data_IF_447211339500
#
_entry.id   IF_447211339500
#
_cell.length_a   1.000
_cell.length_b   1.000
_cell.length_c   1.000
_cell.angle_alpha   90.00
_cell.angle_beta   90.00
_cell.angle_gamma   90.00
#
_symmetry.space_group_name_H-M   'P 1'
#
loop_
_entity.id
_entity.type
_entity.pdbx_description
1 polymer ?
#
# COMPACT_ATOMS: atom_id res chain seq x y z
N UNK A 1 4.51 2.14 11.84
CA UNK A 1 4.63 0.82 11.06
C UNK A 1 4.44 -0.70 11.60
N UNK A 2 4.23 -0.54 13.08
CA UNK A 2 3.73 -2.09 14.48
C UNK A 2 2.03 -2.35 13.76
N UNK A 3 1.47 -1.65 13.63
CA UNK A 3 0.12 -1.95 12.68
C UNK A 3 -0.07 -2.52 10.89
N UNK A 4 1.18 -2.10 10.59
CA UNK A 4 0.85 -2.65 9.25
C UNK A 4 1.55 -3.73 8.81
N UNK A 5 2.69 -3.66 10.15
CA UNK A 5 3.30 -5.51 10.08
C UNK A 5 2.30 -6.73 10.71
N UNK A 6 2.02 -5.96 11.20
CA UNK A 6 1.01 -7.03 11.95
C UNK A 6 -0.30 -7.70 11.43
N UNK A 7 -0.92 -6.23 10.57
CA UNK A 7 -1.88 -6.57 9.43
C UNK A 7 -1.04 -7.22 8.47
N UNK A 8 -0.71 -6.85 7.50
CA UNK A 8 -0.02 -7.97 6.82
C UNK A 8 0.07 -9.20 7.24
N UNK A 9 0.42 -9.44 8.29
CA UNK A 9 0.95 -10.87 8.88
C UNK A 9 -0.95 -11.36 8.84
N UNK A 10 -1.94 -10.77 9.98
CA UNK A 10 -2.74 -11.57 10.29
C UNK A 10 -4.03 -11.68 9.00
N UNK A 11 -3.93 -10.53 7.99
CA UNK A 11 -5.25 -10.78 7.07
C UNK A 11 -4.54 -11.67 5.80
N UNK A 12 -3.51 -12.32 5.70
CA UNK A 12 -2.77 -13.23 4.47
C UNK A 12 -2.39 -12.48 3.19
N UNK A 13 -1.43 -10.82 3.97
CA UNK A 13 -1.04 -10.42 2.96
C UNK A 13 -1.45 -9.03 2.13
N UNK A 14 -2.53 -8.15 3.44
CA UNK A 14 -3.70 -7.18 2.78
C UNK A 14 -2.61 -5.95 3.05
N UNK A 15 -2.35 -4.85 2.48
CA UNK A 15 -2.47 -3.64 2.82
C UNK A 15 -3.19 -2.80 2.87
N UNK A 16 -3.36 -2.49 4.23
CA UNK A 16 -4.47 -0.75 4.31
C UNK A 16 -3.71 0.33 3.68
N UNK A 17 -5.01 0.95 2.11
CA UNK A 17 -4.41 1.96 1.76
C UNK A 17 -4.14 3.14 2.34
N UNK A 18 -2.96 3.87 1.91
CA UNK A 18 -2.43 4.99 2.94
C UNK A 18 -3.25 6.80 1.91
N UNK A 19 -3.13 7.52 2.32
CA UNK A 19 -3.83 7.33 3.59
C UNK A 19 -5.08 6.60 3.85
N UNK A 20 -5.38 6.23 4.96
CA UNK A 20 -6.72 5.40 5.16
C UNK A 20 -7.84 6.14 5.25
N UNK A 21 -8.51 5.19 4.60
CA UNK A 21 -9.62 5.19 4.26
C UNK A 21 -10.59 6.08 2.61
N UNK A 22 -9.12 5.92 1.86
CA UNK A 22 -8.95 5.81 0.32
C UNK A 22 -9.38 4.53 -0.35
N UNK A 23 -10.07 4.49 -1.03
CA UNK A 23 -10.84 3.59 -1.87
C UNK A 23 -9.85 3.06 -3.13
N UNK A 24 -9.79 1.52 -3.52
CA UNK A 24 -8.85 1.32 -4.41
C UNK A 24 -9.42 0.46 -5.09
N UNK A 25 -9.48 0.11 -6.30
CA UNK A 25 -10.30 -1.23 -7.04
C UNK A 25 -9.29 -2.05 -7.74
N UNK A 26 -9.94 -3.41 -7.88
CA UNK A 26 -9.04 -4.28 -8.55
C UNK A 26 -8.87 -3.70 -10.44
N UNK A 27 -7.62 -3.64 -10.40
CA UNK A 27 -6.80 -2.87 -11.79
C UNK A 27 -6.25 -1.70 -12.00
N UNK A 28 -6.46 -1.12 -10.80
CA UNK A 28 -5.82 0.52 -10.42
C UNK A 28 -4.25 -0.09 -9.96
N UNK A 29 -3.82 1.06 -11.17
CA UNK A 29 -2.31 1.04 -11.07
C UNK A 29 -2.03 1.94 -10.48
N UNK A 30 -0.94 2.40 -9.76
CA UNK A 30 0.08 3.60 -9.16
C UNK A 30 0.94 3.46 -8.95
N UNK A 31 1.89 4.81 -8.59
CA UNK A 31 3.26 4.63 -8.18
C UNK A 31 2.90 5.06 -6.42
N UNK A 32 4.15 4.96 -5.43
CA UNK A 32 4.37 5.34 -4.35
C UNK A 32 5.50 6.45 -4.66
N UNK A 33 5.44 7.63 -4.59
CA UNK A 33 6.15 8.72 -4.32
C UNK A 33 5.89 9.11 -3.55
N UNK A 34 7.23 9.77 -2.26
CA UNK A 34 7.59 11.12 -1.34
C UNK A 34 5.85 10.22 -0.07
N UNK A 35 6.24 9.51 0.01
CA UNK A 35 5.51 8.82 1.10
C UNK A 35 4.17 8.98 0.49
N UNK A 36 3.36 9.42 -0.59
CA UNK A 36 1.93 8.50 -0.84
C UNK A 36 1.44 7.76 -2.25
N UNK A 37 0.98 7.25 -1.78
CA UNK A 37 0.43 6.59 -2.92
C UNK A 37 -0.15 7.26 -4.51
N UNK A 38 0.25 7.66 -5.00
CA UNK A 38 -0.35 7.99 -6.72
C UNK A 38 -0.95 7.27 -7.45
N UNK A 39 -3.09 7.19 -7.45
CA UNK A 39 -3.44 6.11 -8.60
C UNK A 39 -3.35 7.50 -10.09
N UNK A 40 -2.48 6.14 -11.11
CA UNK A 40 -2.45 6.74 -12.06
C UNK A 40 -3.52 6.54 -13.45
N UNK A 41 -4.31 5.36 -12.66
CA UNK A 41 -5.52 4.77 -13.67
C UNK A 41 -5.95 3.71 -13.02
N UNK A 42 -6.79 2.89 -14.00
CA UNK A 42 -6.71 1.48 -13.68
C UNK A 42 -7.02 0.80 -15.27
N UNK A 43 -6.77 -0.31 -15.28
CA UNK A 43 -6.09 -0.79 -16.68
C UNK A 43 -7.45 -1.15 -17.74
N UNK A 44 -8.84 -1.66 -17.17
CA UNK A 44 -9.94 -1.32 -17.63
C UNK A 44 -9.96 -0.33 -18.04
N UNK A 45 -9.73 0.90 -17.54
CA UNK A 45 -10.14 2.27 -19.02
C UNK A 45 -8.66 2.19 -19.60
N UNK A 46 -8.91 3.31 -20.86
CA UNK A 46 -8.90 3.14 -21.80
C UNK A 46 -7.87 1.77 -22.85
N UNK A 47 -8.80 0.81 -22.69
CA UNK A 47 -8.48 -0.40 -23.11
C UNK A 47 -7.20 -0.64 -23.19
N UNK A 48 -6.67 -1.05 -21.52
CA UNK A 48 -5.06 -1.28 -21.42
C UNK A 48 -5.21 -2.88 -21.30
N UNK A 49 -6.43 -3.54 -20.95
CA UNK A 49 -7.00 -4.62 -21.12
C UNK A 49 -8.53 -4.89 -21.46
N UNK A 50 -8.69 -5.39 -22.09
CA UNK A 50 -9.91 -5.81 -22.72
C UNK A 50 -10.87 -6.45 -21.21
N UNK A 51 -12.09 -5.91 -21.06
CA UNK A 51 -13.03 -6.00 -20.11
C UNK A 51 -13.56 -7.72 -20.00
N UNK A 52 -13.12 -8.44 -21.53
CA UNK A 52 -13.94 -9.76 -22.05
C UNK A 52 -12.50 -10.60 -21.38
N UNK A 53 -11.16 -10.17 -21.44
CA UNK A 53 -9.77 -10.58 -21.21
C UNK A 53 -9.67 -10.57 -19.05
N UNK A 54 -10.71 -10.31 -18.34
CA UNK A 54 -10.60 -10.35 -17.42
C UNK A 54 -11.38 -11.46 -16.63
N UNK A 55 -11.11 -12.12 -15.65
CA UNK A 55 -12.15 -12.84 -14.66
C UNK A 55 -11.94 -12.65 -13.15
N UNK A 56 -12.85 -11.75 -12.86
CA UNK A 56 -13.29 -11.08 -11.45
C UNK A 56 -13.80 -12.67 -10.70
N UNK A 57 -13.36 -12.96 -9.44
CA UNK A 57 -13.78 -13.43 -8.60
C UNK A 57 -14.47 -12.66 -7.59
N UNK A 58 -15.82 -12.42 -7.23
CA UNK A 58 -16.81 -11.51 -6.74
C UNK A 58 -17.10 -12.28 -4.96
N UNK A 59 -17.32 -11.99 -3.74
CA UNK A 59 -17.52 -12.06 -2.37
C UNK A 59 -17.03 -13.71 -1.79
N UNK A 60 -15.18 -13.22 -2.10
CA UNK A 60 -14.29 -14.60 -1.56
C UNK A 60 -14.29 -13.95 0.07
N UNK A 61 -14.56 -14.97 0.85
CA UNK A 61 -14.85 -14.59 2.35
C UNK A 61 -13.67 -14.71 2.84
N UNK A 62 -13.51 -13.83 3.27
CA UNK A 62 -11.71 -14.27 4.25
C UNK A 62 -11.94 -14.57 5.43
N UNK A 63 -11.31 -14.87 6.15
CA UNK A 63 -11.18 -15.47 7.07
C UNK A 63 -11.40 -14.25 8.44
N UNK A 64 -12.51 -14.62 9.13
CA UNK A 64 -12.98 -13.19 10.16
C UNK A 64 -11.83 -13.22 11.25
N UNK A 65 -10.88 -14.00 11.55
CA UNK A 65 -10.23 -14.05 12.96
C UNK A 65 -9.19 -13.22 12.33
N UNK A 66 -8.50 -13.40 11.31
CA UNK A 66 -7.15 -12.25 10.34
C UNK A 66 -7.14 -10.41 10.15
N UNK A 67 -9.11 -10.56 10.87
CA UNK A 67 -9.28 -9.21 10.49
C UNK A 67 -9.57 -8.63 11.95
N UNK A 68 -10.02 -9.08 13.14
CA UNK A 68 -9.71 -8.71 14.59
C UNK A 68 -8.87 -9.20 15.16
N UNK A 69 -7.85 -8.41 15.92
CA UNK A 69 -6.61 -8.47 16.60
C UNK A 69 -6.10 -7.02 17.29
N UNK A 70 -5.44 -7.06 18.06
CA UNK A 70 -5.01 -6.10 18.94
C UNK A 70 -3.43 -6.79 19.23
N UNK A 71 -2.62 -5.29 19.68
CA UNK A 71 -1.11 -5.66 20.26
C UNK A 71 -1.01 -4.09 20.88
N UNK A 72 -0.37 -4.63 22.82
CA UNK A 72 -0.33 -3.64 23.37
C UNK A 72 -1.81 -3.17 24.12
N UNK A 73 -2.94 -3.38 24.03
CA UNK A 73 -3.89 -2.94 24.31
C UNK A 73 -4.89 -3.96 25.59
N UNK A 74 -5.03 -2.98 26.49
CA UNK A 74 -5.91 -4.14 27.53
C UNK A 74 -6.57 -3.23 27.64
N UNK A 75 -8.03 -4.47 28.74
CA UNK A 75 -9.63 -3.79 28.97
C UNK A 75 -10.00 -3.30 30.60
N UNK A 76 -9.43 -2.45 31.05
CA UNK A 76 -9.12 -2.31 32.42
C UNK A 76 -10.61 -1.95 32.50
N UNK A 77 -11.62 -1.69 31.98
CA UNK A 77 -13.02 -1.56 32.36
C UNK A 77 -13.89 -1.78 31.18
N UNK A 78 -15.09 -2.78 31.85
CA UNK A 78 -16.24 -2.86 30.51
C UNK A 78 -17.18 -2.58 31.67
N UNK A 79 -18.65 -1.71 31.55
CA UNK A 79 -19.51 -1.72 32.41
C UNK A 79 -20.62 -0.93 31.81
N UNK A 80 -21.97 -0.76 33.05
CA UNK A 80 -22.62 0.15 32.82
C UNK A 80 -22.65 1.49 33.97
N UNK A 81 -22.45 2.42 33.39
CA UNK A 81 -22.56 3.79 33.42
C UNK A 81 -24.18 4.16 34.26
N UNK A 82 -24.13 4.83 35.23
CA UNK A 82 -25.25 6.13 35.22
C UNK A 82 -25.12 7.85 34.84
N UNK A 83 -25.96 8.09 34.13
CA UNK A 83 -26.10 9.40 33.74
C UNK A 83 -27.26 10.44 33.81
N UNK A 84 -26.87 12.05 34.40
CA UNK A 84 -28.05 12.57 34.76
C UNK A 84 -28.21 13.74 33.62
N UNK A 85 -29.10 13.76 32.77
CA UNK A 85 -28.89 14.61 31.54
C UNK A 85 -30.47 15.78 32.35
N UNK A 86 -30.67 16.80 31.90
CA UNK A 86 -31.43 18.17 32.32
C UNK A 86 -33.08 17.92 32.11
N UNK A 87 -33.19 17.21 30.83
CA UNK A 87 -34.41 16.96 30.58
C UNK A 87 -34.77 15.21 29.83
N UNK A 88 -33.89 14.22 30.24
CA UNK A 88 -34.67 13.13 29.93
C UNK A 88 -34.41 12.53 31.28
N UNK A 89 -33.62 12.82 32.55
CA UNK A 89 -33.80 12.39 33.96
C UNK A 89 -32.64 11.25 34.11
N UNK A 90 -32.32 10.27 34.78
CA UNK A 90 -31.57 9.34 34.71
C UNK A 90 -31.65 8.50 33.43
N UNK A 91 -30.19 8.28 32.80
CA UNK A 91 -30.18 7.07 31.77
C UNK A 91 -29.27 6.30 31.94
N UNK A 92 -29.08 5.23 31.78
CA UNK A 92 -28.09 4.40 31.41
C UNK A 92 -26.96 4.36 30.24
N UNK A 93 -26.06 3.90 30.42
CA UNK A 93 -25.12 3.93 29.19
C UNK A 93 -24.08 2.75 29.59
N UNK A 94 -23.65 2.16 28.58
CA UNK A 94 -22.41 0.99 28.79
C UNK A 94 -21.01 2.01 28.46
N UNK A 95 -20.06 1.30 29.13
CA UNK A 95 -18.79 2.25 28.70
C UNK A 95 -17.64 1.26 28.93
N UNK A 96 -16.65 1.65 28.01
CA UNK A 96 -15.53 0.83 27.76
C UNK A 96 -14.21 1.68 28.12
N UNK A 97 -13.28 1.34 28.46
CA UNK A 97 -12.10 1.75 28.80
C UNK A 97 -11.04 1.09 27.99
N UNK A 98 -10.37 1.48 27.24
CA UNK A 98 -9.33 0.89 26.76
C UNK A 98 -7.88 1.10 26.40
N UNK A 99 -6.85 0.69 27.55
CA UNK A 99 -5.66 1.55 28.15
C UNK A 99 -4.37 0.55 26.73
N UNK A 100 -3.80 1.32 26.43
CA UNK A 100 -2.43 1.13 25.57
C UNK A 100 -1.46 1.15 26.27
N UNK A 101 -0.48 -0.18 26.20
CA UNK A 101 0.66 -0.31 26.54
C UNK A 101 2.05 1.09 26.22
N UNK A 102 2.05 0.97 25.10
CA UNK A 102 3.21 1.85 24.77
C UNK A 102 3.03 2.03 23.52
N UNK A 103 3.49 3.53 22.60
CA UNK A 103 3.39 4.15 21.44
C UNK A 103 3.19 3.04 20.53
N UNK A 104 2.75 3.14 19.15
CA UNK A 104 2.22 2.52 18.37
C UNK A 104 1.55 1.05 18.69
N UNK A 105 0.77 0.67 19.93
CA UNK A 105 0.18 -0.49 20.33
C UNK A 105 -1.44 0.48 19.50
N UNK A 106 -1.85 -0.76 19.50
CA UNK A 106 -3.22 -1.00 17.96
C UNK A 106 -4.24 -1.41 18.54
N UNK A 107 -5.45 -1.39 18.80
CA UNK A 107 -6.67 -2.41 18.11
C UNK A 107 -6.93 -2.18 16.72
N UNK A 108 -7.64 -3.37 16.19
CA UNK A 108 -8.43 -3.65 15.11
C UNK A 108 -9.51 -4.15 14.96
N UNK A 109 -10.49 -4.00 14.52
CA UNK A 109 -11.61 -4.50 14.12
C UNK A 109 -12.13 -4.46 13.05
N UNK A 110 -12.74 -5.53 12.34
CA UNK A 110 -13.46 -5.32 11.22
C UNK A 110 -14.38 -6.36 10.98
N UNK A 111 -15.35 -6.23 10.42
CA UNK A 111 -16.88 -7.63 10.68
C UNK A 111 -16.81 -7.88 9.12
N UNK A 112 -17.35 -8.59 9.00
CA UNK A 112 -17.41 -9.71 7.34
C UNK A 112 -16.49 -9.14 6.30
N UNK A 113 -15.31 -9.62 6.64
CA UNK A 113 -14.06 -9.22 5.74
C UNK A 113 -14.59 -10.44 4.38
N UNK A 114 -14.48 -9.64 2.99
CA UNK A 114 -14.79 -10.25 2.17
C UNK A 114 -13.60 -9.48 0.81
N UNK A 115 -13.10 -10.41 -0.21
CA UNK A 115 -12.28 -9.84 -1.17
C UNK A 115 -12.88 -9.89 -2.45
N UNK A 116 -12.58 -8.89 -3.31
CA UNK A 116 -12.78 -9.17 -4.80
C UNK A 116 -11.43 -9.18 -5.19
N UNK A 117 -11.04 -10.21 -6.41
CA UNK A 117 -9.74 -10.29 -7.05
C UNK A 117 -10.19 -10.53 -8.44
N UNK A 118 -8.84 -10.99 -8.89
CA UNK A 118 -8.12 -10.88 -10.32
C UNK A 118 -8.14 -13.05 -10.03
N UNK A 119 -8.63 -13.37 -11.02
CA UNK A 119 -8.45 -14.85 -11.20
C UNK A 119 -7.58 -15.44 -12.56
N UNK A 120 -7.58 -14.47 -13.36
CA UNK A 120 -6.30 -15.20 -14.48
C UNK A 120 -5.45 -14.32 -14.63
N UNK A 121 -4.57 -13.66 -13.21
CA UNK A 121 -3.37 -12.60 -13.42
C UNK A 121 -2.47 -13.26 -14.40
N UNK A 122 -2.30 -14.59 -14.51
CA UNK A 122 -1.29 -15.68 -15.15
C UNK A 122 -1.78 -15.35 -16.58
N UNK A 123 -2.90 -14.72 -16.84
CA UNK A 123 -2.75 -14.94 -18.58
C UNK A 123 -2.59 -13.50 -19.08
N UNK A 124 -3.01 -12.35 -18.13
CA UNK A 124 -2.55 -11.02 -18.53
C UNK A 124 -1.53 -10.12 -18.51
N UNK A 125 -1.03 -11.02 -16.74
CA UNK A 125 0.59 -10.20 -16.98
C UNK A 125 1.47 -9.65 -17.68
N UNK A 126 1.51 -9.98 -19.07
CA UNK A 126 2.78 -10.48 -20.31
C UNK A 126 2.43 -9.20 -20.40
N UNK A 127 0.89 -8.60 -21.59
CA UNK A 127 0.01 -7.83 -21.89
C UNK A 127 0.66 -6.67 -21.06
N UNK A 128 -0.13 -7.00 -19.77
CA UNK A 128 0.10 -5.52 -18.73
C UNK A 128 1.93 -4.97 -18.50
N UNK A 129 2.86 -5.81 -18.66
CA UNK A 129 4.26 -5.52 -18.81
C UNK A 129 4.27 -4.34 -20.62
N UNK A 130 4.20 -4.81 -21.28
CA UNK A 130 3.84 -4.77 -22.84
C UNK A 130 3.69 -3.30 -22.73
N UNK A 131 2.25 -3.19 -22.03
CA UNK A 131 0.89 -2.09 -22.03
C UNK A 131 1.33 -1.18 -21.57
N UNK A 132 1.98 -1.11 -19.93
CA UNK A 132 2.05 -0.14 -19.26
C UNK A 132 3.46 0.40 -18.99
N UNK A 133 4.29 -0.35 -20.14
CA UNK A 133 6.48 -0.10 -19.90
C UNK A 133 6.11 0.58 -21.64
N UNK A 134 5.49 0.14 -22.93
CA UNK A 134 6.14 0.43 -23.77
C UNK A 134 4.63 1.13 -24.62
N UNK A 135 3.36 0.22 -24.99
CA UNK A 135 2.66 0.31 -25.85
C UNK A 135 1.68 1.97 -25.22
N UNK A 136 1.10 2.22 -24.31
CA UNK A 136 0.48 3.48 -23.80
C UNK A 136 1.26 4.43 -22.14
N UNK A 137 2.16 3.64 -21.51
CA UNK A 137 2.72 4.23 -20.93
C UNK A 137 4.61 3.70 -20.83
N UNK A 138 5.40 4.36 -20.08
CA UNK A 138 6.84 4.24 -20.52
C UNK A 138 7.17 3.82 -18.13
N UNK A 139 6.71 3.33 -18.03
CA UNK A 139 6.76 2.66 -16.40
C UNK A 139 7.71 2.04 -16.26
N UNK A 140 8.56 2.34 -15.25
CA UNK A 140 10.09 1.66 -15.32
C UNK A 140 9.46 1.02 -13.60
N UNK A 141 8.89 1.93 -12.48
CA UNK A 141 8.12 0.67 -11.22
C UNK A 141 6.67 1.45 -11.17
N UNK A 142 5.85 0.68 -11.07
CA UNK A 142 4.17 0.43 -11.39
C UNK A 142 3.97 -0.68 -10.37
N UNK A 143 2.84 -0.26 -9.25
CA UNK A 143 1.89 -1.17 -8.93
C UNK A 143 0.53 -1.43 -9.50
N UNK A 144 -0.07 -2.80 -9.42
CA UNK A 144 -1.19 -3.31 -10.15
C UNK A 144 -1.90 -4.06 -8.96
N UNK A 145 -3.09 -3.15 -8.36
CA UNK A 145 -3.81 -4.07 -7.52
C UNK A 145 -4.81 -5.35 -8.29
N UNK A 146 -4.19 -6.15 -7.65
CA UNK A 146 -4.74 -7.19 -7.94
C UNK A 146 -5.70 -8.25 -7.25
N UNK A 147 -6.00 -7.44 -6.01
CA UNK A 147 -7.37 -8.00 -5.13
C UNK A 147 -7.60 -7.12 -4.24
N UNK A 148 -8.86 -6.85 -3.88
CA UNK A 148 -8.89 -5.96 -2.77
C UNK A 148 -10.18 -6.48 -1.83
N UNK A 149 -10.16 -6.04 -0.25
CA UNK A 149 -11.03 -6.14 0.55
C UNK A 149 -12.10 -5.06 0.89
N UNK A 150 -12.70 -5.63 1.62
CA UNK A 150 -13.79 -4.69 1.89
C UNK A 150 -14.23 -5.66 3.39
N UNK A 151 -14.86 -4.66 4.27
CA UNK A 151 -15.84 -5.13 5.27
C UNK A 151 -16.95 -4.51 5.60
N UNK A 152 -18.18 -5.01 5.98
CA UNK A 152 -19.18 -4.12 6.41
C UNK A 152 -18.76 -2.76 7.13
N UNK A 153 -17.73 -3.06 7.98
CA UNK A 153 -17.53 -2.01 8.88
C UNK A 153 -16.22 -2.43 9.72
N UNK A 154 -15.48 -1.20 9.80
CA UNK A 154 -14.04 -1.16 10.55
C UNK A 154 -13.66 -0.74 11.79
N UNK A 155 -12.84 -0.91 12.44
CA UNK A 155 -12.55 0.56 12.88
C UNK A 155 -10.97 0.17 14.07
N UNK A 156 -10.27 1.08 13.69
CA UNK A 156 -9.24 1.54 14.14
C UNK A 156 -8.54 2.66 15.26
N UNK A 157 -7.78 2.06 16.27
CA UNK A 157 -7.16 2.68 17.12
C UNK A 157 -5.67 2.07 17.54
N UNK A 158 -4.63 3.74 17.26
CA UNK A 158 -3.62 3.80 17.27
C UNK A 158 -2.88 4.49 18.47
N UNK A 159 -2.51 3.97 19.26
CA UNK A 159 -1.46 4.95 20.48
C UNK A 159 -0.07 5.72 19.80
N UNK A 160 -0.33 6.60 20.28
CA UNK A 160 1.02 7.97 19.92
C UNK A 160 1.55 8.11 21.16
N UNK A 161 1.47 7.75 22.12
CA UNK A 161 2.49 7.96 23.99
C UNK A 161 2.70 6.31 24.29
N UNK A 162 2.93 6.69 25.17
CA UNK A 162 3.53 5.42 26.29
C UNK A 162 1.33 5.65 27.18
N UNK A 163 1.06 4.61 27.65
CA UNK A 163 -0.15 4.77 28.51
C UNK A 163 -1.01 5.74 28.04
N UNK A 164 -1.56 5.25 26.67
CA UNK A 164 -2.62 6.36 25.74
C UNK A 164 -3.82 5.67 26.61
N UNK A 165 -5.07 6.46 26.30
CA UNK A 165 -6.60 5.77 26.80
C UNK A 165 -7.44 6.41 25.74
N UNK A 166 -8.45 5.39 25.43
CA UNK A 166 -9.58 5.35 24.76
C UNK A 166 -10.83 5.36 25.84
N UNK A 167 -11.28 6.44 26.01
CA UNK A 167 -12.83 6.15 26.65
C UNK A 167 -13.72 6.05 25.69
N UNK A 168 -14.87 5.22 25.06
CA UNK A 168 -15.97 4.95 24.45
C UNK A 168 -17.49 4.59 25.34
N UNK A 169 -18.43 4.69 24.90
CA UNK A 169 -19.49 4.84 25.43
C UNK A 169 -20.81 4.41 24.28
N UNK A 170 -21.86 3.90 24.68
CA UNK A 170 -22.95 3.67 24.10
C UNK A 170 -24.46 4.26 24.98
N UNK A 171 -25.21 4.72 24.26
CA UNK A 171 -26.38 4.75 24.49
C UNK A 171 -27.26 3.44 24.69
N UNK A 172 -26.64 2.91 24.06
CA UNK A 172 -27.69 1.30 23.70
C UNK A 172 -27.78 0.41 25.64
N UNK A 173 -28.23 -0.01 26.15
CA UNK A 173 -28.19 -1.30 27.28
C UNK A 173 -28.07 -2.46 26.36
N UNK A 174 -26.72 -2.67 26.84
CA UNK A 174 -26.20 -4.19 26.43
C UNK A 174 -26.30 -5.23 27.70
N UNK A 175 -26.76 -6.09 27.86
CA UNK A 175 -26.78 -6.94 28.60
C UNK A 175 -25.58 -8.17 29.10
N UNK A 176 -24.50 -7.26 28.81
CA UNK A 176 -23.33 -8.24 29.16
C UNK A 176 -21.83 -7.64 29.12
N UNK A 177 -21.04 -8.57 29.16
CA UNK A 177 -19.70 -7.96 29.20
C UNK A 177 -19.16 -7.03 27.48
N UNK A 178 -19.56 -6.79 26.84
CA UNK A 178 -19.74 -6.57 25.39
C UNK A 178 -18.35 -5.69 24.97
N UNK A 179 -18.22 -5.80 23.90
CA UNK A 179 -16.93 -5.04 22.87
C UNK A 179 -17.28 -3.97 22.36
N UNK A 180 -17.30 -2.50 22.61
CA UNK A 180 -18.14 -1.32 22.64
C UNK A 180 -17.26 -1.16 21.18
N UNK A 181 -16.04 -1.41 21.35
CA UNK A 181 -15.25 -1.01 20.28
C UNK A 181 -15.48 -1.69 19.16
N UNK A 182 -15.70 -0.47 18.01
CA UNK A 182 -16.26 -0.61 16.66
C UNK A 182 -17.70 -0.91 16.66
N UNK A 183 -18.29 -1.05 17.71
CA UNK A 183 -19.67 -0.34 17.30
C UNK A 183 -20.28 0.89 16.87
N UNK A 184 -21.66 0.48 15.90
CA UNK A 184 -22.33 1.99 15.32
C UNK A 184 -22.46 2.92 15.86
N UNK A 185 -23.14 2.40 16.97
CA UNK A 185 -23.61 3.28 18.36
C UNK A 185 -22.67 3.81 19.66
N UNK A 186 -21.31 3.77 19.51
CA UNK A 186 -20.34 3.76 20.29
C UNK A 186 -19.91 5.51 20.16
N UNK A 187 -20.06 6.11 21.01
CA UNK A 187 -19.52 7.04 21.14
C UNK A 187 -18.12 7.09 21.84
N UNK A 188 -17.06 8.14 21.27
CA UNK A 188 -15.75 8.57 22.31
C UNK A 188 -16.39 9.22 22.67
N UNK A 189 -16.28 9.32 24.41
CA UNK A 189 -15.82 10.11 25.77
C UNK A 189 -14.45 10.88 25.91
N UNK A 190 -13.57 10.24 25.81
CA UNK A 190 -12.19 10.95 26.05
C UNK A 190 -11.05 9.57 25.29
N UNK A 191 -10.31 10.75 24.37
CA UNK A 191 -8.90 10.02 23.68
C UNK A 191 -7.84 11.05 24.35
N UNK A 192 -6.90 10.30 24.98
CA UNK A 192 -5.84 10.76 25.68
C UNK A 192 -4.49 9.77 24.97
N UNK A 193 -3.92 10.54 24.59
CA UNK A 193 -2.40 10.40 23.70
C UNK A 193 -2.88 9.58 22.76
N UNK A 194 -4.00 9.24 22.16
CA UNK A 194 -4.29 7.97 20.70
C UNK A 194 -3.41 9.18 19.90
N UNK A 195 -2.63 8.16 18.59
CA UNK A 195 -2.71 9.17 17.22
C UNK A 195 -3.26 9.02 16.43
N UNK A 196 -4.11 8.09 16.42
CA UNK A 196 -4.69 7.71 14.87
C UNK A 196 -6.25 7.21 15.64
N UNK A 197 -7.21 7.78 15.79
CA UNK A 197 -8.68 6.74 15.82
C UNK A 197 -9.64 6.82 14.20
N UNK A 198 -10.30 5.94 14.06
CA UNK A 198 -10.74 5.56 12.52
C UNK A 198 -11.68 4.73 12.85
N UNK A 199 -12.92 4.66 12.61
CA UNK A 199 -14.46 3.91 12.28
C UNK A 199 -14.52 4.28 10.50
N UNK A 200 -14.73 3.40 9.83
CA UNK A 200 -15.41 3.41 8.91
C UNK A 200 -17.13 2.31 8.66
N UNK A 201 -17.80 3.02 8.75
CA UNK A 201 -19.35 2.00 8.45
C UNK A 201 -20.29 1.68 7.81
N UNK A 202 -19.22 2.20 5.99
CA UNK A 202 -19.50 1.98 4.45
C UNK A 202 -18.55 0.92 4.57
N UNK A 203 -18.98 -0.25 3.66
CA UNK A 203 -18.08 -1.33 2.70
C UNK A 203 -17.77 -0.71 1.51
N UNK A 204 -16.21 -0.14 1.74
CA UNK A 204 -15.44 0.33 1.63
C UNK A 204 -14.16 -0.47 0.68
N UNK A 205 -13.83 -0.25 -0.20
CA UNK A 205 -12.03 -1.06 -0.46
C UNK A 205 -11.19 -0.48 0.15
N UNK A 206 -10.75 -0.68 1.16
CA UNK A 206 -9.98 0.13 1.91
C UNK A 206 -8.22 -1.06 2.68
N UNK A 207 -8.56 -1.75 1.38
CA UNK A 207 -7.57 -2.91 2.03
C UNK A 207 -7.29 -3.87 0.56
N UNK A 208 -5.88 -3.75 0.30
CA UNK A 208 -5.42 -4.38 -0.71
C UNK A 208 -4.25 -5.22 -1.03
N UNK A 209 -4.19 -6.17 -2.21
CA UNK A 209 -3.15 -6.58 -2.55
C UNK A 209 -2.52 -5.92 -4.12
N UNK A 210 -1.41 -6.24 -4.43
CA UNK A 210 -0.67 -5.72 -5.67
C UNK A 210 0.24 -6.32 -6.01
N UNK A 211 0.65 -6.57 -7.01
CA UNK A 211 1.95 -6.76 -8.36
C UNK A 211 2.87 -5.14 -8.34
N UNK A 212 3.94 -5.81 -7.72
CA UNK A 212 5.01 -4.13 -8.59
C UNK A 212 5.21 -4.88 -9.62
N UNK A 213 5.37 -3.91 -10.56
CA UNK A 213 7.08 -4.35 -11.27
C UNK A 213 8.09 -4.49 -11.25
N UNK A 214 8.75 -5.45 -11.22
CA UNK A 214 10.25 -5.24 -10.67
C UNK A 214 11.10 -5.14 -12.11
N UNK A 215 12.12 -5.32 -11.75
CA UNK A 215 13.35 -5.84 -13.08
C UNK A 215 13.77 -7.27 -12.42
N UNK A 216 14.25 -7.91 -13.43
CA UNK A 216 14.88 -9.06 -13.66
C UNK A 216 16.63 -8.94 -13.01
N UNK A 217 17.09 -9.34 -11.63
CA UNK A 217 18.06 -9.40 -11.72
C UNK A 217 19.06 -9.88 -12.41
N UNK A 218 18.89 -11.11 -12.56
CA UNK A 218 19.76 -11.98 -13.27
C UNK A 218 19.55 -11.31 -14.88
N UNK A 219 19.43 -9.98 -15.18
CA UNK A 219 19.83 -9.43 -16.72
C UNK A 219 19.91 -7.88 -16.35
N UNK A 220 19.99 -7.52 -15.40
CA UNK A 220 20.67 -6.30 -14.45
C UNK A 220 22.08 -6.30 -15.27
N UNK A 221 22.95 -7.17 -14.91
CA UNK A 221 24.31 -7.37 -15.12
C UNK A 221 24.36 -7.03 -16.36
N UNK A 222 23.92 -8.21 -17.01
CA UNK A 222 23.41 -7.79 -19.34
C UNK A 222 23.14 -6.66 -19.64
N UNK A 223 22.39 -6.30 -18.94
CA UNK A 223 21.80 -4.70 -19.48
C UNK A 223 23.02 -3.59 -18.99
N UNK A 224 23.54 -3.66 -17.95
CA UNK A 224 24.39 -2.84 -17.30
C UNK A 224 25.88 -2.87 -18.66
N UNK A 225 26.41 -4.30 -18.67
CA UNK A 225 27.39 -4.69 -19.58
C UNK A 225 26.89 -4.14 -20.92
N UNK A 226 26.00 -4.47 -21.55
CA UNK A 226 25.37 -3.92 -22.93
C UNK A 226 25.49 -2.28 -22.64
N UNK A 227 25.22 -1.29 -22.09
CA UNK A 227 25.08 -0.03 -21.63
C UNK A 227 26.44 0.42 -21.79
N UNK A 228 27.29 -0.23 -21.06
CA UNK A 228 28.70 0.45 -20.76
C UNK A 228 29.55 0.02 -22.21
N UNK A 229 29.27 -0.93 -22.99
CA UNK A 229 29.80 -1.38 -24.13
C UNK A 229 29.03 -0.07 -25.47
N UNK A 230 28.02 -0.04 -25.25
CA UNK A 230 27.17 1.37 -25.84
C UNK A 230 28.30 2.48 -26.17
N UNK A 231 28.20 3.09 -24.90
CA UNK A 231 28.99 4.20 -23.93
C UNK A 231 30.51 4.02 -24.47
N UNK A 232 31.08 2.61 -24.67
CA UNK A 232 32.42 3.27 -24.83
C UNK A 232 32.72 3.34 -26.54
N UNK A 233 32.05 3.04 -27.05
CA UNK A 233 32.16 3.67 -28.54
C UNK A 233 31.44 5.35 -28.60
N UNK A 234 30.82 6.11 -27.25
CA UNK A 234 30.11 7.31 -27.40
C UNK A 234 30.84 8.76 -27.44
N UNK A 235 32.44 8.27 -27.37
CA UNK A 235 33.69 9.53 -27.57
C UNK A 235 33.64 9.99 -29.11
N UNK A 236 33.27 8.62 -29.96
CA UNK A 236 33.70 9.26 -31.64
C UNK A 236 33.01 10.21 -32.05
N UNK A 237 31.86 10.96 -31.73
CA UNK A 237 30.23 11.55 -32.15
C UNK A 237 31.10 12.83 -31.46
N UNK A 238 31.69 12.88 -30.67
CA UNK A 238 32.07 14.30 -30.22
C UNK A 238 33.71 15.06 -31.24
N UNK A 239 34.52 14.05 -32.30
CA UNK A 239 34.89 14.45 -32.70
C UNK A 239 34.41 15.25 -33.98
N UNK A 240 33.45 14.46 -34.04
CA UNK A 240 32.76 15.35 -35.71
C UNK A 240 31.58 16.00 -35.11
N UNK A 241 31.03 16.95 -33.62
CA UNK A 241 30.47 17.39 -33.52
C UNK A 241 31.05 19.05 -33.59
N UNK A 242 31.90 19.31 -32.36
CA UNK A 242 32.75 20.29 -32.09
C UNK A 242 33.63 20.46 -33.02
N UNK A 243 33.84 21.71 -33.12
CA UNK A 243 34.75 21.98 -34.32
C UNK A 243 36.38 22.34 -33.97
N UNK A 244 36.53 22.12 -32.55
CA UNK A 244 37.15 22.45 -31.28
C UNK A 244 37.85 20.55 -31.33
N UNK A 245 38.99 20.82 -31.26
CA UNK A 245 40.00 19.66 -31.16
C UNK A 245 40.44 19.58 -29.95
N UNK A 246 39.27 19.11 -29.07
CA UNK A 246 39.98 18.50 -27.40
C UNK A 246 40.90 17.45 -27.55
N UNK A 247 42.09 17.77 -27.35
CA UNK A 247 42.96 16.88 -27.25
C UNK A 247 42.82 15.83 -25.93
N UNK A 248 42.10 14.82 -26.04
CA UNK A 248 41.02 13.99 -25.06
C UNK A 248 42.19 13.06 -24.66
N UNK A 249 42.82 13.24 -24.29
CA UNK A 249 43.53 11.85 -22.69
C UNK A 249 42.60 11.15 -22.71
N UNK A 250 42.61 9.98 -23.57
CA UNK A 250 41.33 9.02 -23.48
C UNK A 250 40.97 8.71 -22.41
N UNK A 251 41.05 8.90 -21.13
CA UNK A 251 40.60 8.99 -19.66
C UNK A 251 39.34 9.51 -19.31
N UNK A 252 38.46 9.63 -20.21
CA UNK A 252 37.12 10.05 -19.26
C UNK A 252 36.73 8.70 -18.52
N UNK A 253 37.41 9.15 -17.31
CA UNK A 253 37.04 7.52 -16.42
C UNK A 253 35.22 7.79 -16.40
N UNK A 254 34.69 6.82 -16.57
CA UNK A 254 33.41 6.70 -16.57
C UNK A 254 33.47 6.14 -15.30
N UNK A 255 33.72 6.46 -14.14
CA UNK A 255 33.65 6.01 -12.78
C UNK A 255 32.62 4.88 -13.07
N UNK A 256 33.05 3.60 -12.47
CA UNK A 256 32.04 2.88 -13.08
C UNK A 256 31.29 2.38 -11.48
N UNK A 257 31.67 3.19 -10.39
CA UNK A 257 30.89 3.64 -8.71
C UNK A 257 29.92 4.19 -8.99
N UNK A 258 29.28 5.11 -9.92
CA UNK A 258 28.75 5.67 -9.45
C UNK A 258 27.54 5.48 -10.15
N UNK A 259 27.14 4.33 -11.21
CA UNK A 259 26.07 3.56 -11.39
C UNK A 259 25.44 2.25 -10.29
N UNK A 260 26.78 1.92 -9.28
CA UNK A 260 25.88 1.15 -8.76
C UNK A 260 24.68 1.69 -7.57
N UNK A 261 24.70 2.94 -7.28
CA UNK A 261 23.67 3.50 -7.02
C UNK A 261 22.34 4.41 -7.80
N UNK A 262 22.37 5.05 -8.82
CA UNK A 262 21.28 4.86 -9.89
C UNK A 262 20.79 4.17 -10.30
N UNK A 263 19.51 4.21 -10.17
CA UNK A 263 18.04 3.25 -11.13
C UNK A 263 18.71 3.78 -12.64
N UNK A 264 19.37 2.33 -12.65
CA UNK A 264 19.93 1.48 -14.08
C UNK A 264 18.70 1.87 -15.15
N UNK A 265 17.32 1.63 -14.80
CA UNK A 265 16.82 2.02 -15.92
C UNK A 265 16.49 3.17 -16.48
N UNK A 266 16.90 4.54 -15.45
CA UNK A 266 16.10 5.92 -16.31
C UNK A 266 17.20 6.04 -17.14
N UNK A 267 18.50 4.90 -17.15
CA UNK A 267 19.30 5.27 -18.52
C UNK A 267 19.33 4.98 -19.80
N UNK A 268 17.88 3.47 -19.96
CA UNK A 268 17.69 3.03 -20.99
C UNK A 268 16.37 4.65 -21.79
N UNK A 269 17.03 4.71 -22.76
CA UNK A 269 16.33 5.84 -23.92
C UNK A 269 14.82 5.60 -24.17
N UNK A 270 13.89 6.71 -24.15
CA UNK A 270 12.52 6.31 -24.52
C UNK A 270 12.23 5.66 -25.67
N UNK A 271 11.66 4.09 -25.78
CA UNK A 271 11.54 3.66 -26.63
C UNK A 271 12.38 2.78 -27.11
N UNK A 272 13.82 2.08 -26.91
CA UNK A 272 14.68 0.88 -27.05
C UNK A 272 13.70 -0.28 -26.56
N UNK A 273 13.43 0.12 -25.37
CA UNK A 273 12.35 -1.49 -25.22
C UNK A 273 11.91 -1.63 -26.03
N UNK A 274 11.96 -2.76 -26.58
CA UNK A 274 10.76 -3.08 -27.56
C UNK A 274 9.68 -3.85 -26.57
N UNK A 275 8.69 -4.35 -27.27
CA UNK A 275 7.78 -5.26 -26.17
C UNK A 275 8.25 -6.77 -26.26
N UNK A 276 9.03 -7.28 -26.92
CA UNK A 276 10.31 -8.49 -26.37
C UNK A 276 11.00 -8.01 -24.88
N UNK A 277 12.10 -7.19 -25.54
CA UNK A 277 13.20 -6.28 -24.72
C UNK A 277 12.46 -6.37 -22.76
N UNK A 278 10.94 -5.89 -23.13
CA UNK A 278 9.66 -5.27 -21.90
C UNK A 278 9.94 -6.49 -21.58
N UNK A 279 9.06 -7.40 -21.34
CA UNK A 279 9.14 -9.15 -20.92
C UNK A 279 10.65 -9.71 -20.86
N UNK A 280 11.76 -9.32 -21.22
CA UNK A 280 12.87 -9.91 -20.89
C UNK A 280 13.62 -9.47 -19.62
N UNK A 281 12.88 -7.92 -19.64
CA UNK A 281 14.08 -7.26 -17.87
C UNK A 281 13.00 -7.02 -17.09
N UNK A 282 11.54 -7.52 -17.35
CA UNK A 282 10.44 -6.88 -16.45
C UNK A 282 10.08 -8.19 -15.84
N UNK A 283 9.52 -8.38 -14.61
CA UNK A 283 8.86 -8.87 -13.80
C UNK A 283 7.65 -8.80 -12.91
N UNK A 284 6.61 -9.34 -12.46
CA UNK A 284 5.93 -9.25 -11.38
C UNK A 284 6.21 -9.34 -10.18
N UNK A 285 6.05 -8.81 -9.42
CA UNK A 285 6.52 -9.62 -7.73
C UNK A 285 5.44 -8.89 -6.95
N UNK A 286 5.21 -10.05 -5.84
CA UNK A 286 3.66 -9.14 -4.74
C UNK A 286 4.63 -8.09 -4.22
N UNK A 287 3.73 -7.10 -3.93
CA UNK A 287 3.96 -6.10 -2.53
C UNK A 287 3.95 -6.91 -1.37
N UNK A 288 5.10 -6.69 -0.50
CA UNK A 288 5.79 -6.86 0.73
C UNK A 288 5.30 -5.59 1.72
N UNK A 289 6.49 -5.68 2.38
CA UNK A 289 6.02 -4.74 3.77
C UNK A 289 7.13 -3.99 3.25
N UNK A 290 8.42 -4.18 3.06
CA UNK A 290 9.40 -3.06 2.28
C UNK A 290 8.66 -2.00 1.46
N UNK A 291 7.33 -2.36 0.46
CA UNK A 291 6.94 -1.29 -0.26
C UNK A 291 5.89 -0.36 1.05
N UNK A 292 5.73 -0.99 1.74
CA UNK A 292 5.01 -0.02 3.17
C UNK A 292 5.56 0.75 3.02
N UNK A 293 7.35 0.20 3.56
CA UNK A 293 7.91 1.42 4.30
C UNK A 293 8.29 2.53 3.38
N UNK A 294 8.01 2.35 1.94
CA UNK A 294 7.93 3.62 1.10
C UNK A 294 7.21 4.64 1.15
N UNK A 295 5.63 4.31 2.16
CA UNK A 295 4.77 5.15 2.58
C UNK A 295 5.35 6.17 3.01
N UNK A 296 6.32 5.67 4.25
CA UNK A 296 6.51 6.08 5.85
C UNK A 296 7.81 7.08 5.55
N UNK A 297 8.71 6.79 4.68
CA UNK A 297 9.91 7.26 4.37
C UNK A 297 9.76 8.71 3.89
N UNK A 298 9.65 9.88 5.03
CA UNK A 298 10.01 10.94 4.90
C UNK A 298 11.29 10.70 4.71
N UNK A 299 12.38 11.27 3.49
CA UNK A 299 13.12 12.60 3.08
C UNK A 299 13.06 13.56 4.20
N UNK A 300 13.30 14.21 5.11
CA UNK A 300 14.05 15.26 5.75
C UNK A 300 13.45 15.62 7.52
N UNK A 301 13.67 14.73 8.41
CA UNK A 301 14.31 15.14 9.33
C UNK A 301 16.00 15.73 9.24
#
# INVERSE_FOLDING_TARGET
MNFYQNFYRRSGGFIPVAPLGQSVLPGDFFQIRNGQMIVLGNIFRNKVIELQDIEIGYNNKLNPTGWSFNDGVTKPYSGRGSGRAPIAGEFEFSKQILAFAEKGSFIFKANEPESIRMLNWNDIQQALIIRLTQTYYSFREVYVVTEVATTNDWTLAVSGADLAELEIATDEENFGLVDLFGHHSSKTIQSKDIEFYHREERRKPSFYKAKKLVVREEKVETLVSELIAQWRGYNEWALGFYEYDFHYDHHYVNDQSAYSQGNILDLLAPNELNPNTALLYFKWADANLDDVEKLFNQYGE
#
